data_IF_875835614188
#
_entry.id   IF_875835614188
#
_cell.length_a   1.000
_cell.length_b   1.000
_cell.length_c   1.000
_cell.angle_alpha   90.00
_cell.angle_beta   90.00
_cell.angle_gamma   90.00
#
_symmetry.space_group_name_H-M   'P 1'
#
loop_
_entity.id
_entity.type
_entity.pdbx_description
1 polymer ?
#
# COMPACT_ATOMS: atom_id res chain seq x y z
N UNK A 1 -16.79 14.33 14.37
CA UNK A 1 -17.49 13.59 15.78
C UNK A 1 -18.46 12.01 15.19
N UNK A 2 -18.62 11.47 14.58
CA UNK A 2 -19.39 10.28 14.72
C UNK A 2 -20.33 10.35 15.85
N UNK A 3 -21.76 9.72 14.59
CA UNK A 3 -22.79 9.82 15.58
C UNK A 3 -23.52 8.50 16.19
N UNK A 4 -24.07 8.45 17.19
CA UNK A 4 -24.20 7.01 17.81
C UNK A 4 -24.61 6.12 16.90
N UNK A 5 -25.57 6.44 15.78
CA UNK A 5 -25.97 5.58 14.76
C UNK A 5 -24.51 4.91 14.02
N UNK A 6 -23.12 5.97 13.33
CA UNK A 6 -22.27 5.42 13.08
C UNK A 6 -21.64 4.79 12.83
N UNK A 7 -21.27 4.81 15.04
CA UNK A 7 -20.68 3.71 15.75
C UNK A 7 -21.29 2.53 15.18
N UNK A 8 -22.33 1.72 14.74
CA UNK A 8 -22.87 0.68 14.72
C UNK A 8 -23.14 0.31 13.77
N UNK A 9 -22.29 1.14 12.66
CA UNK A 9 -22.07 0.73 10.77
C UNK A 9 -21.24 -0.51 10.96
N UNK A 10 -21.41 -1.40 10.00
CA UNK A 10 -20.51 -2.23 9.47
C UNK A 10 -19.93 -1.70 8.22
N UNK A 11 -19.00 -2.76 7.69
CA UNK A 11 -18.15 -2.47 6.13
C UNK A 11 -19.47 -1.98 5.16
N UNK A 12 -20.49 -2.52 5.06
CA UNK A 12 -21.31 -2.09 3.71
C UNK A 12 -21.88 -0.89 4.15
N UNK A 13 -22.31 -0.92 5.64
CA UNK A 13 -22.38 1.42 5.35
C UNK A 13 -21.29 1.95 5.38
N UNK A 14 -20.30 1.59 5.73
CA UNK A 14 -19.16 2.39 5.51
C UNK A 14 -18.72 2.44 4.26
N UNK A 15 -18.72 1.65 3.59
CA UNK A 15 -18.98 1.41 1.85
C UNK A 15 -19.22 2.67 1.33
N UNK A 16 -20.94 2.17 1.49
CA UNK A 16 -21.62 3.49 0.83
C UNK A 16 -21.41 4.85 1.25
N UNK A 17 -20.98 4.89 2.35
CA UNK A 17 -20.94 6.51 3.10
C UNK A 17 -19.43 6.89 2.23
N UNK A 18 -18.76 6.47 2.48
CA UNK A 18 -17.24 6.30 1.63
C UNK A 18 -16.91 6.08 -0.23
N UNK A 19 -18.03 5.73 -0.71
CA UNK A 19 -17.43 5.14 -2.10
C UNK A 19 -17.93 6.44 -3.05
N UNK A 20 -18.34 7.42 -2.63
CA UNK A 20 -19.46 9.00 -3.43
C UNK A 20 -18.14 9.89 -3.00
N UNK A 21 -17.89 9.46 -1.82
CA UNK A 21 -16.56 11.25 -1.26
C UNK A 21 -15.35 11.31 -2.65
N UNK A 22 -15.52 12.53 -2.33
CA UNK A 22 -14.10 13.20 -3.28
C UNK A 22 -12.47 12.63 -2.29
N UNK A 23 -12.10 11.76 -3.04
CA UNK A 23 -10.87 11.51 -2.54
C UNK A 23 -10.09 12.36 -2.73
N UNK A 24 -8.79 13.02 -0.93
CA UNK A 24 -8.02 14.08 -0.67
C UNK A 24 -6.78 13.52 -1.90
N UNK A 25 -5.42 14.25 -1.78
CA UNK A 25 -4.07 14.10 -2.16
C UNK A 25 -3.89 14.96 -1.64
N UNK A 26 -2.13 14.37 -1.26
CA UNK A 26 -1.28 14.88 -0.08
C UNK A 26 -0.98 16.23 -0.68
N UNK A 27 -1.02 17.36 0.47
CA UNK A 27 -0.16 18.79 0.48
C UNK A 27 0.83 18.88 -0.46
N UNK A 28 1.77 18.05 0.17
CA UNK A 28 3.05 17.86 -0.88
C UNK A 28 3.05 17.69 -2.04
N UNK A 29 2.14 16.50 -2.62
CA UNK A 29 1.77 16.13 -4.11
C UNK A 29 0.76 17.74 -5.38
N UNK A 30 0.26 17.94 -4.40
CA UNK A 30 -0.60 19.40 -4.55
C UNK A 30 0.33 20.23 -5.43
N UNK A 31 1.20 20.81 -4.27
CA UNK A 31 1.90 21.92 -4.44
C UNK A 31 3.11 21.43 -5.22
N UNK A 32 3.38 19.88 -5.58
CA UNK A 32 4.38 19.64 -6.15
C UNK A 32 4.02 19.82 -7.84
N UNK A 33 2.42 19.17 -8.41
CA UNK A 33 2.15 19.93 -9.58
C UNK A 33 1.15 20.72 -9.94
N UNK A 34 1.21 21.68 -8.79
CA UNK A 34 1.01 23.00 -9.33
C UNK A 34 2.25 23.82 -9.58
N UNK A 35 3.65 23.60 -9.01
CA UNK A 35 4.55 24.04 -9.44
C UNK A 35 5.51 23.39 -10.69
N UNK A 36 5.32 22.05 -11.07
CA UNK A 36 4.85 21.65 -12.82
C UNK A 36 4.72 22.13 -13.53
N UNK A 37 3.06 22.49 -13.00
CA UNK A 37 2.36 23.41 -14.30
C UNK A 37 2.14 24.83 -14.14
N UNK A 38 3.32 25.37 -13.77
CA UNK A 38 3.94 26.71 -13.62
C UNK A 38 5.28 26.85 -14.39
N UNK A 39 5.35 25.89 -14.55
CA UNK A 39 6.67 25.55 -15.83
C UNK A 39 6.17 26.10 -16.99
N UNK A 40 7.44 26.74 -17.91
CA UNK A 40 7.13 26.71 -19.02
C UNK A 40 6.47 25.81 -20.23
N UNK A 41 5.92 26.03 -21.35
CA UNK A 41 5.69 24.81 -21.92
C UNK A 41 6.51 23.58 -22.33
N UNK A 42 7.75 24.45 -22.65
CA UNK A 42 9.25 23.46 -22.89
C UNK A 42 9.83 22.27 -21.60
N UNK A 43 8.89 23.11 -20.69
CA UNK A 43 9.62 22.23 -19.15
C UNK A 43 8.65 20.94 -19.09
N UNK A 44 7.46 21.50 -19.31
CA UNK A 44 6.48 20.76 -19.08
C UNK A 44 6.58 19.53 -19.98
N UNK A 45 6.88 20.10 -21.27
CA UNK A 45 6.70 18.29 -22.34
C UNK A 45 7.36 17.59 -21.94
N UNK A 46 9.09 18.10 -21.24
CA UNK A 46 9.92 17.25 -20.88
C UNK A 46 9.59 16.22 -20.06
N UNK A 47 8.43 16.51 -18.95
CA UNK A 47 8.16 15.18 -18.13
C UNK A 47 7.24 14.61 -18.45
N UNK A 48 8.27 13.50 -18.12
CA UNK A 48 7.88 12.02 -18.98
C UNK A 48 6.89 11.21 -18.02
N UNK A 49 5.93 10.87 -18.49
CA UNK A 49 4.70 10.01 -18.19
C UNK A 49 5.41 8.98 -17.08
N UNK A 50 6.45 8.34 -17.06
CA UNK A 50 7.38 7.69 -15.98
C UNK A 50 7.39 8.32 -14.84
N UNK A 51 8.14 9.69 -15.48
CA UNK A 51 8.42 10.51 -13.74
C UNK A 51 7.14 11.11 -12.87
N UNK A 52 5.85 11.20 -14.04
CA UNK A 52 4.66 11.40 -13.31
C UNK A 52 4.31 9.92 -12.85
N UNK A 53 4.49 9.27 -13.32
CA UNK A 53 3.97 7.94 -12.47
C UNK A 53 4.67 7.49 -10.78
N UNK A 54 5.92 8.14 -10.85
CA UNK A 54 6.88 8.24 -9.73
C UNK A 54 6.05 9.26 -8.92
N UNK A 55 5.27 10.35 -8.96
CA UNK A 55 4.75 10.92 -7.96
C UNK A 55 3.63 10.70 -7.61
N UNK A 56 2.97 9.92 -8.52
CA UNK A 56 1.60 9.16 -8.74
C UNK A 56 1.75 8.13 -7.54
N UNK A 57 3.31 7.43 -7.52
CA UNK A 57 3.17 6.24 -6.40
C UNK A 57 3.35 6.65 -5.16
N UNK A 58 4.24 8.02 -4.81
CA UNK A 58 4.05 8.70 -3.85
C UNK A 58 2.93 9.29 -3.01
N UNK A 59 2.00 9.32 -3.52
CA UNK A 59 0.84 9.60 -3.09
C UNK A 59 -0.52 8.53 -2.96
N UNK A 60 -0.66 7.98 -2.68
CA UNK A 60 -1.67 6.48 -2.49
C UNK A 60 -3.28 6.98 -2.59
N UNK A 61 -3.05 8.02 -2.04
CA UNK A 61 -4.74 8.64 -2.30
C UNK A 61 -4.82 9.29 -4.06
N UNK A 62 -3.56 10.00 -4.75
CA UNK A 62 -3.55 10.34 -6.06
C UNK A 62 -3.35 9.10 -6.78
N UNK A 63 -2.73 7.83 -6.35
CA UNK A 63 -2.72 6.82 -7.16
C UNK A 63 -4.42 6.07 -6.93
N UNK A 64 -4.77 5.68 -5.84
CA UNK A 64 -6.44 5.28 -5.83
C UNK A 64 -7.38 5.95 -6.89
N UNK A 65 -7.07 7.79 -6.96
CA UNK A 65 -7.65 8.26 -7.54
C UNK A 65 -7.94 8.79 -9.04
N UNK A 66 -6.71 8.46 -9.30
CA UNK A 66 -6.15 8.58 -10.55
C UNK A 66 -6.98 6.95 -11.50
N UNK A 67 -6.53 5.92 -10.69
CA UNK A 67 -6.82 4.31 -11.12
C UNK A 67 -8.28 4.55 -11.14
N UNK A 68 -9.28 4.91 -9.86
CA UNK A 68 -10.77 5.24 -10.28
C UNK A 68 -11.02 5.66 -11.52
N UNK A 69 -10.61 6.42 -11.66
CA UNK A 69 -10.71 7.94 -12.63
C UNK A 69 -10.57 7.19 -14.32
N UNK A 70 -9.44 6.23 -14.53
CA UNK A 70 -9.17 5.71 -15.54
C UNK A 70 -10.30 4.87 -15.57
N UNK A 71 -10.80 3.95 -15.33
CA UNK A 71 -11.74 2.75 -14.76
C UNK A 71 -12.77 3.40 -15.06
N UNK A 72 -13.41 4.73 -14.45
CA UNK A 72 -14.88 5.05 -14.96
C UNK A 72 -14.94 5.35 -16.16
N UNK A 73 -13.49 6.28 -16.83
CA UNK A 73 -13.67 6.54 -18.28
C UNK A 73 -13.77 4.99 -19.12
N UNK A 74 -12.71 3.93 -18.87
CA UNK A 74 -13.01 2.69 -19.55
C UNK A 74 -14.08 1.95 -19.05
N UNK A 75 -15.05 2.16 -18.69
CA UNK A 75 -15.83 1.50 -18.43
C UNK A 75 -17.07 1.97 -19.42
N UNK A 76 -16.52 3.69 -20.49
CA UNK A 76 -17.53 4.39 -21.32
C UNK A 76 -16.79 4.18 -22.89
N UNK A 77 -15.32 3.50 -22.77
CA UNK A 77 -14.61 3.33 -23.73
C UNK A 77 -13.57 1.89 -23.69
N UNK A 78 -14.40 1.30 -24.62
CA UNK A 78 -13.85 -0.40 -24.63
C UNK A 78 -12.36 0.05 -24.85
N UNK A 79 -11.70 -0.22 -23.96
CA UNK A 79 -10.43 0.23 -23.46
C UNK A 79 -9.61 -1.32 -22.63
N UNK A 80 -8.62 -1.61 -22.51
CA UNK A 80 -7.69 -2.78 -21.47
C UNK A 80 -7.89 -2.25 -19.92
N UNK A 81 -7.82 -3.05 -18.91
CA UNK A 81 -8.36 -3.16 -17.88
C UNK A 81 -7.01 -1.92 -17.21
N UNK A 82 -7.02 -0.86 -16.24
CA UNK A 82 -5.99 0.18 -16.01
C UNK A 82 -5.16 -1.05 -14.43
N UNK A 83 -4.12 -1.49 -14.79
CA UNK A 83 -3.70 -1.95 -13.96
C UNK A 83 -2.44 -1.57 -13.27
N UNK A 84 -1.83 -0.39 -13.09
CA UNK A 84 -0.15 0.54 -12.93
C UNK A 84 -0.34 1.43 -13.25
N UNK A 85 -0.26 2.05 -12.15
CA UNK A 85 0.13 3.71 -12.57
C UNK A 85 0.61 4.23 -13.38
N UNK A 86 1.34 3.94 -14.14
CA UNK A 86 1.68 4.49 -15.34
C UNK A 86 0.61 4.65 -16.87
N UNK A 87 -0.30 3.32 -16.35
CA UNK A 87 -1.62 2.96 -17.84
C UNK A 87 -2.46 3.80 -17.14
N UNK A 88 -2.34 4.28 -15.57
CA UNK A 88 -3.67 4.84 -14.94
C UNK A 88 -3.04 6.95 -15.74
N UNK A 89 -1.96 7.05 -15.68
CA UNK A 89 -1.35 8.48 -16.08
C UNK A 89 -1.43 8.67 -17.77
N UNK A 90 -0.94 7.52 -18.15
CA UNK A 90 -1.29 7.69 -19.41
C UNK A 90 -2.75 7.66 -20.07
N UNK A 91 -3.99 6.93 -19.69
CA UNK A 91 -4.70 7.09 -20.28
C UNK A 91 -5.56 8.68 -19.32
N UNK A 92 -5.27 9.05 -18.49
CA UNK A 92 -5.54 10.22 -17.87
C UNK A 92 -4.84 11.79 -18.57
N UNK A 93 -3.74 11.58 -19.19
CA UNK A 93 -2.67 12.49 -19.47
C UNK A 93 -2.69 13.94 -18.58
N UNK A 94 -1.77 14.36 -18.95
CA UNK A 94 -1.40 15.53 -18.47
C UNK A 94 -2.08 16.37 -17.76
N UNK A 95 -2.83 17.20 -18.59
CA UNK A 95 -3.65 18.39 -18.27
C UNK A 95 -4.79 17.88 -17.59
N UNK A 96 -5.56 16.83 -17.93
CA UNK A 96 -6.12 16.16 -16.76
C UNK A 96 -5.80 15.98 -15.21
N UNK A 97 -4.83 15.22 -15.18
CA UNK A 97 -3.86 14.86 -14.00
C UNK A 97 -3.80 16.18 -13.41
N UNK A 98 -3.58 17.19 -13.80
CA UNK A 98 -3.29 18.58 -12.83
C UNK A 98 -4.53 19.05 -12.80
N UNK A 99 -5.59 18.91 -13.59
CA UNK A 99 -7.13 19.70 -12.54
C UNK A 99 -7.36 18.23 -11.95
N UNK A 100 -7.23 17.54 -12.09
CA UNK A 100 -7.86 16.44 -11.37
C UNK A 100 -6.74 16.64 -9.25
N UNK A 101 -5.90 17.06 -9.65
CA UNK A 101 -5.17 17.32 -8.24
C UNK A 101 -5.61 18.89 -7.70
N UNK A 102 -5.61 19.66 -8.34
CA UNK A 102 -6.17 21.29 -8.26
C UNK A 102 -7.53 21.48 -8.35
N UNK A 103 -8.43 20.68 -8.25
CA UNK A 103 -9.71 20.23 -8.11
C UNK A 103 -9.96 19.42 -6.48
N UNK A 104 -8.78 18.85 -6.02
CA UNK A 104 -8.80 17.86 -5.20
C UNK A 104 -8.84 18.66 -3.58
N UNK A 105 -9.57 18.21 -2.41
CA UNK A 105 -9.27 18.47 -1.01
C UNK A 105 -8.09 17.80 -0.69
N UNK A 106 -7.42 18.82 0.37
CA UNK A 106 -6.22 18.41 0.78
C UNK A 106 -6.26 17.15 1.74
N UNK A 107 -5.06 16.10 2.54
CA UNK A 107 -4.78 15.85 3.64
C UNK A 107 -3.76 16.37 3.84
N UNK A 108 -3.49 17.14 5.41
CA UNK A 108 -2.94 17.84 5.35
C UNK A 108 -1.69 16.80 6.44
N UNK A 109 -0.55 16.92 7.54
CA UNK A 109 0.34 16.19 7.71
C UNK A 109 -0.41 16.35 9.44
N UNK A 110 -1.55 16.99 9.72
CA UNK A 110 -1.80 17.14 11.26
C UNK A 110 -2.20 15.75 12.55
N UNK A 111 -2.63 14.41 11.59
CA UNK A 111 -2.66 13.53 11.92
C UNK A 111 -1.91 12.12 11.67
N UNK A 112 -0.84 11.95 12.95
CA UNK A 112 -0.01 10.91 13.05
C UNK A 112 0.02 9.87 12.57
N UNK A 113 -1.44 8.95 13.15
CA UNK A 113 -2.16 8.07 12.72
C UNK A 113 -2.01 7.92 11.18
N UNK A 114 -2.27 9.25 10.29
CA UNK A 114 -2.93 9.04 8.53
C UNK A 114 -1.11 9.29 8.33
N UNK A 115 -0.31 9.61 8.57
CA UNK A 115 0.86 10.25 8.21
C UNK A 115 1.55 8.41 8.25
N UNK A 116 1.28 8.12 9.22
CA UNK A 116 2.12 6.81 9.62
C UNK A 116 1.53 5.48 8.50
N UNK A 117 0.12 5.60 8.69
CA UNK A 117 -0.68 4.79 7.39
C UNK A 117 -0.29 4.47 5.93
N UNK A 118 0.11 5.76 5.95
CA UNK A 118 0.73 6.56 4.41
C UNK A 118 2.21 6.30 4.03
N UNK A 119 2.74 6.54 4.77
CA UNK A 119 3.77 6.19 4.60
C UNK A 119 4.39 4.66 4.52
N UNK A 120 3.94 4.07 5.44
CA UNK A 120 3.68 2.23 5.34
C UNK A 120 3.24 1.88 3.90
N UNK A 121 2.02 2.40 3.26
CA UNK A 121 1.38 2.11 2.29
C UNK A 121 2.62 2.33 0.97
N UNK A 122 3.41 3.91 1.36
CA UNK A 122 4.39 3.93 -0.04
C UNK A 122 5.50 3.02 0.30
N UNK A 123 5.97 2.52 1.71
CA UNK A 123 7.08 2.07 2.37
C UNK A 123 6.59 0.09 1.92
N UNK A 124 5.31 -0.37 1.32
CA UNK A 124 4.73 -1.48 0.86
C UNK A 124 5.08 -1.87 -0.33
N UNK A 125 4.60 -0.43 -1.04
CA UNK A 125 4.74 -0.39 -2.54
C UNK A 125 6.13 -0.42 -3.20
N UNK A 126 6.47 0.17 -2.30
CA UNK A 126 8.84 0.44 -2.60
C UNK A 126 8.88 -1.21 -2.33
N UNK A 127 8.99 -1.71 -0.95
CA UNK A 127 9.37 -3.18 -1.18
C UNK A 127 8.95 -4.31 -2.05
N UNK A 128 7.45 -4.36 -2.20
CA UNK A 128 7.01 -5.10 -3.24
C UNK A 128 7.30 -4.90 -5.15
N UNK A 129 7.34 -3.91 -5.18
CA UNK A 129 7.98 -3.32 -6.30
C UNK A 129 9.79 -4.19 -6.92
N UNK A 130 10.54 -3.71 -5.62
CA UNK A 130 11.62 -4.35 -5.15
C UNK A 130 11.46 -6.06 -5.71
N UNK A 131 11.29 -6.29 -4.51
CA UNK A 131 10.92 -7.95 -4.78
C UNK A 131 10.19 -8.37 -5.90
N UNK A 132 8.91 -7.78 -6.81
CA UNK A 132 8.69 -8.39 -8.21
C UNK A 132 9.76 -7.78 -9.16
N UNK A 133 10.39 -7.12 -8.60
CA UNK A 133 11.83 -7.16 -10.23
C UNK A 133 12.54 -8.26 -10.11
N UNK A 134 12.51 -8.56 -9.15
CA UNK A 134 13.63 -10.09 -8.89
C UNK A 134 13.14 -11.48 -9.95
N UNK A 135 12.45 -11.08 -10.36
CA UNK A 135 11.20 -11.82 -11.16
C UNK A 135 10.92 -11.13 -12.58
N UNK A 136 10.98 -12.09 -13.45
CA UNK A 136 10.40 -11.66 -14.89
C UNK A 136 9.14 -12.32 -15.10
N UNK A 137 9.04 -13.03 -14.30
CA UNK A 137 7.67 -13.41 -14.99
C UNK A 137 5.80 -12.51 -14.18
N UNK A 138 6.55 -11.34 -13.39
CA UNK A 138 6.33 -10.98 -12.66
C UNK A 138 5.64 -9.20 -13.00
N UNK A 139 4.60 -8.49 -13.36
CA UNK A 139 4.94 -7.09 -13.52
C UNK A 139 5.02 -6.58 -12.04
N UNK A 140 5.91 -5.58 -12.21
CA UNK A 140 6.47 -5.10 -10.15
C UNK A 140 5.41 -3.91 -10.14
N UNK A 141 5.34 -3.44 -11.61
CA UNK A 141 4.55 -2.43 -11.08
C UNK A 141 2.70 -2.12 -10.84
N UNK A 142 2.53 -3.47 -11.06
CA UNK A 142 1.03 -4.04 -10.31
C UNK A 142 1.18 -4.56 -9.53
N UNK A 143 2.39 -5.37 -9.03
CA UNK A 143 2.25 -5.40 -7.54
C UNK A 143 2.60 -4.91 -6.40
N UNK A 144 3.30 -3.73 -7.00
CA UNK A 144 3.71 -2.39 -5.93
C UNK A 144 2.39 -1.51 -6.30
N UNK A 145 1.23 -1.30 -6.91
CA UNK A 145 -0.04 -0.47 -6.77
C UNK A 145 -0.70 -1.32 -5.88
N UNK A 146 -1.00 -2.73 -6.21
CA UNK A 146 -1.91 -3.52 -4.97
C UNK A 146 -1.09 -3.42 -3.84
N UNK A 147 0.26 -3.28 -3.58
CA UNK A 147 0.27 -3.07 -2.30
C UNK A 147 -0.06 -1.91 -1.68
N UNK A 148 0.62 -0.61 -2.37
CA UNK A 148 -0.05 0.73 -1.97
C UNK A 148 -1.79 1.06 -1.68
N UNK A 149 -2.24 0.39 -2.60
CA UNK A 149 -3.64 0.26 -2.76
C UNK A 149 -4.57 -0.85 -1.14
N UNK A 150 -3.46 -1.38 -0.35
CA UNK A 150 -3.79 -2.64 0.55
C UNK A 150 -4.35 -1.84 1.76
N UNK A 151 -3.79 -0.35 1.97
CA UNK A 151 -4.47 -0.05 3.17
C UNK A 151 -4.94 0.99 2.84
N UNK A 152 -5.97 1.66 1.35
CA UNK A 152 -6.47 2.60 1.18
C UNK A 152 -7.81 2.51 2.19
N UNK A 153 -8.39 1.82 2.77
CA UNK A 153 -9.54 1.74 3.54
C UNK A 153 -8.96 1.91 4.90
N UNK A 154 -7.81 1.64 5.28
CA UNK A 154 -7.76 2.83 6.48
C UNK A 154 -7.32 4.14 6.56
N UNK A 155 -6.43 4.49 5.39
CA UNK A 155 -6.59 5.63 4.74
C UNK A 155 -7.53 6.69 5.06
N UNK A 156 -8.23 5.86 4.19
CA UNK A 156 -9.83 7.01 4.02
C UNK A 156 -10.61 7.50 5.06
N UNK A 157 -10.14 6.25 6.47
CA UNK A 157 -11.17 6.02 7.87
C UNK A 157 -10.47 7.00 8.35
N UNK A 158 -9.09 7.06 8.32
CA UNK A 158 -8.17 8.08 9.21
C UNK A 158 -8.45 9.63 8.44
N UNK A 159 -8.83 9.65 7.20
CA UNK A 159 -9.33 11.10 6.68
C UNK A 159 -10.89 11.44 6.76
N UNK A 160 -11.64 10.32 6.56
CA UNK A 160 -13.41 10.79 6.79
C UNK A 160 -13.73 10.21 8.22
N UNK A 161 -13.24 9.90 9.27
CA UNK A 161 -13.99 9.11 10.62
C UNK A 161 -13.05 8.43 11.13
N UNK A 162 -11.50 9.66 11.61
CA UNK A 162 -10.78 9.58 12.34
C UNK A 162 -10.67 8.90 14.38
N UNK A 163 -11.81 9.16 14.40
CA UNK A 163 -12.45 8.07 15.73
C UNK A 163 -12.37 6.69 15.76
N UNK A 164 -12.62 6.19 14.40
CA UNK A 164 -12.97 4.81 14.43
C UNK A 164 -11.28 4.15 14.38
N UNK A 165 -10.28 4.00 13.22
CA UNK A 165 -8.68 3.65 13.46
C UNK A 165 -8.25 4.46 14.86
N UNK A 166 -8.89 5.48 15.43
CA UNK A 166 -8.19 5.67 16.57
C UNK A 166 -8.64 4.48 18.45
N UNK A 167 -9.77 4.27 17.52
CA UNK A 167 -10.57 3.20 18.85
C UNK A 167 -9.72 1.84 18.90
N UNK A 168 -9.49 1.58 17.29
CA UNK A 168 -8.39 0.62 17.34
C UNK A 168 -7.58 0.53 17.47
N UNK A 169 -7.03 2.15 17.38
CA UNK A 169 -5.34 1.70 17.92
C UNK A 169 -5.15 1.71 19.97
N UNK A 170 -6.17 2.29 20.39
CA UNK A 170 -6.79 2.20 22.01
C UNK A 170 -7.11 0.64 22.45
N UNK A 171 -7.87 0.33 21.47
CA UNK A 171 -8.23 -1.39 21.54
C UNK A 171 -6.94 -2.41 21.80
N UNK A 172 -5.82 -2.16 20.82
CA UNK A 172 -4.49 -2.57 21.02
C UNK A 172 -3.57 -2.42 22.28
N UNK A 173 -3.92 -0.81 21.80
CA UNK A 173 -2.84 -0.01 23.65
C UNK A 173 -3.10 -1.03 24.78
N UNK A 174 -4.63 -1.62 25.09
CA UNK A 174 -4.90 -1.93 26.00
C UNK A 174 -4.84 -3.20 26.49
N UNK A 175 -4.28 -3.76 25.65
CA UNK A 175 -3.65 -5.71 25.57
C UNK A 175 -4.70 -6.31 25.59
N UNK A 176 -6.01 -5.86 25.38
CA UNK A 176 -7.37 -6.84 25.31
C UNK A 176 -7.50 -7.81 24.17
N UNK A 177 -6.82 -7.01 22.80
CA UNK A 177 -6.35 -7.74 21.36
C UNK A 177 -5.40 -8.46 21.56
N UNK A 178 -4.66 -9.48 21.62
CA UNK A 178 -3.32 -10.05 20.89
C UNK A 178 -2.64 -9.75 19.77
N UNK A 179 -3.57 -9.42 18.88
CA UNK A 179 -3.54 -9.41 17.61
C UNK A 179 -3.83 -8.16 17.44
N UNK A 180 -3.70 -7.58 15.93
CA UNK A 180 -3.87 -6.36 15.63
C UNK A 180 -5.58 -6.39 14.50
N UNK A 181 -5.04 -7.94 13.94
CA UNK A 181 -6.32 -8.29 13.21
C UNK A 181 -8.13 -8.15 14.06
N UNK A 182 -7.34 -8.54 15.97
CA UNK A 182 -8.80 -9.07 16.59
C UNK A 182 -8.86 -7.55 17.16
N UNK A 183 -8.06 -6.32 17.39
CA UNK A 183 -8.14 -5.22 18.00
C UNK A 183 -9.29 -4.37 16.99
N UNK A 184 -8.99 -4.92 15.67
CA UNK A 184 -9.85 -4.40 14.63
C UNK A 184 -11.13 -4.73 14.60
N UNK A 185 -11.39 -5.48 14.74
CA UNK A 185 -13.11 -6.88 15.11
C UNK A 185 -13.29 -6.25 15.84
N UNK A 186 -13.01 -6.21 17.59
CA UNK A 186 -13.82 -5.86 18.57
C UNK A 186 -13.76 -4.42 18.80
N UNK A 187 -13.52 -3.67 18.01
CA UNK A 187 -13.50 -2.08 18.05
C UNK A 187 -14.08 -1.46 17.33
N UNK A 188 -14.09 -1.97 16.00
CA UNK A 188 -15.37 -1.32 15.06
C UNK A 188 -15.97 -2.45 13.74
N UNK A 189 -16.02 -3.50 14.52
CA UNK A 189 -16.64 -4.63 14.02
C UNK A 189 -16.09 -5.45 12.64
N UNK A 190 -15.45 -4.79 11.81
CA UNK A 190 -14.91 -5.15 10.45
C UNK A 190 -13.20 -4.82 10.57
N UNK A 191 -12.82 -5.49 9.90
CA UNK A 191 -10.69 -5.63 9.39
C UNK A 191 -10.83 -4.06 8.27
N UNK A 192 -10.05 -3.20 8.64
CA UNK A 192 -9.48 -2.38 7.81
C UNK A 192 -9.19 -2.85 5.95
N UNK A 193 -8.67 -3.91 5.84
CA UNK A 193 -8.46 -4.62 4.71
C UNK A 193 -10.21 -5.30 3.96
N UNK A 194 -11.06 -5.51 4.98
CA UNK A 194 -12.31 -6.04 4.64
C UNK A 194 -12.89 -4.60 4.13
N UNK A 195 -12.41 -3.73 4.63
CA UNK A 195 -13.01 -2.42 3.82
C UNK A 195 -12.30 -2.07 2.83
N UNK A 196 -10.61 -1.78 2.66
CA UNK A 196 -10.39 -1.83 1.31
C UNK A 196 -10.62 -2.55 0.34
N UNK A 197 -11.00 -3.80 0.57
CA UNK A 197 -11.47 -4.75 -0.70
C UNK A 197 -13.00 -4.36 -0.63
N UNK A 198 -14.10 -4.35 -0.23
CA UNK A 198 -15.22 -3.65 -0.41
C UNK A 198 -15.30 -2.78 -0.97
N UNK A 199 -14.20 -1.36 -0.85
CA UNK A 199 -14.11 -0.27 -1.42
C UNK A 199 -13.83 -0.22 -2.93
N UNK A 200 -12.49 -1.51 -3.09
CA UNK A 200 -12.30 -1.78 -4.18
C UNK A 200 -13.26 -2.32 -5.57
N UNK A 201 -14.32 -2.95 -4.89
CA UNK A 201 -15.18 -3.70 -5.29
C UNK A 201 -16.61 -2.35 -5.74
N UNK A 202 -16.56 -1.68 -4.50
CA UNK A 202 -17.68 -1.06 -5.16
C UNK A 202 -17.61 -0.10 -5.99
N UNK A 203 -16.29 0.31 -6.05
CA UNK A 203 -15.14 1.22 -7.06
C UNK A 203 -15.06 0.42 -8.58
N UNK A 204 -15.78 -0.67 -8.83
CA UNK A 204 -15.19 -1.47 -9.50
C UNK A 204 -14.10 -1.91 -11.02
N UNK A 205 -12.93 -1.55 -9.79
CA UNK A 205 -11.98 -1.54 -9.98
C UNK A 205 -11.33 -3.04 -10.34
N UNK A 206 -10.65 -2.89 -11.39
CA UNK A 206 -9.74 -4.54 -12.05
C UNK A 206 -9.43 -5.76 -11.31
N UNK A 207 -10.61 -6.74 -11.31
CA UNK A 207 -10.50 -7.90 -10.49
C UNK A 207 -8.90 -8.12 -9.74
N UNK A 208 -7.71 -8.01 -10.98
CA UNK A 208 -6.78 -8.64 -10.18
C UNK A 208 -6.12 -7.22 -8.87
N UNK A 209 -6.62 -6.39 -9.13
CA UNK A 209 -6.40 -5.60 -7.89
C UNK A 209 -6.76 -6.11 -6.75
N UNK A 210 -8.31 -6.57 -6.74
CA UNK A 210 -8.74 -6.96 -5.19
C UNK A 210 -7.71 -8.68 -5.29
N UNK A 211 -7.29 -9.42 -5.97
CA UNK A 211 -7.07 -10.50 -5.87
C UNK A 211 -5.62 -10.32 -5.37
N UNK A 212 -4.87 -9.15 -5.77
CA UNK A 212 -3.49 -8.51 -5.32
C UNK A 212 -3.39 -8.32 -3.69
N UNK A 213 -4.25 -7.73 -3.53
CA UNK A 213 -5.04 -7.38 -2.49
C UNK A 213 -5.43 -8.16 -1.35
N UNK A 214 -6.09 -9.16 -1.60
CA UNK A 214 -6.38 -10.30 -0.41
C UNK A 214 -4.90 -11.17 -0.52
N UNK A 215 -3.98 -11.26 -0.83
CA UNK A 215 -2.78 -11.74 -0.93
C UNK A 215 -2.83 -12.96 -1.04
N UNK A 216 -3.78 -13.95 -1.78
CA UNK A 216 -3.88 -15.13 -1.59
C UNK A 216 -3.78 -15.96 -2.86
N UNK A 217 -3.71 -17.22 -3.42
CA UNK A 217 -3.99 -18.03 -4.42
C UNK A 217 -2.96 -17.39 -5.98
N UNK A 218 -2.02 -16.70 -5.38
CA UNK A 218 -0.99 -16.80 -6.52
C UNK A 218 0.54 -15.60 -6.03
N UNK A 219 1.37 -16.15 -6.73
CA UNK A 219 2.64 -15.69 -6.54
C UNK A 219 3.23 -13.90 -6.21
N UNK A 220 1.99 -13.70 -6.90
CA UNK A 220 2.02 -11.81 -7.32
C UNK A 220 1.22 -11.37 -5.68
N UNK A 221 -0.08 -12.16 -5.87
CA UNK A 221 -0.45 -11.58 -4.40
C UNK A 221 0.40 -11.93 -3.85
N UNK A 222 0.95 -12.80 -2.99
CA UNK A 222 1.72 -13.74 -1.86
C UNK A 222 2.64 -12.23 -2.03
N UNK A 223 3.50 -12.19 -3.12
CA UNK A 223 4.54 -11.42 -3.04
C UNK A 223 4.08 -9.76 -2.24
N UNK A 224 2.97 -8.78 -3.23
CA UNK A 224 2.13 -7.94 -2.49
C UNK A 224 1.72 -8.28 -0.71
N UNK A 225 1.27 -9.31 -0.58
CA UNK A 225 0.83 -9.60 1.09
C UNK A 225 2.25 -9.53 1.84
N UNK A 226 3.47 -10.04 1.27
CA UNK A 226 4.61 -10.14 2.12
C UNK A 226 4.89 -8.66 2.40
N UNK A 227 4.75 -7.95 1.32
CA UNK A 227 5.55 -6.63 1.77
C UNK A 227 4.85 -5.62 2.12
N UNK A 228 3.24 -6.21 2.13
CA UNK A 228 2.60 -5.27 3.14
C UNK A 228 2.71 -5.73 4.76
N UNK A 229 3.23 -6.84 5.14
CA UNK A 229 3.29 -7.55 6.24
C UNK A 229 5.04 -6.53 6.84
N UNK A 230 5.53 -6.90 5.90
CA UNK A 230 7.35 -6.68 6.25
C UNK A 230 7.01 -4.62 6.33
N UNK A 231 6.59 -4.31 5.46
CA UNK A 231 6.20 -2.71 5.60
C UNK A 231 5.38 -1.98 7.65
N UNK A 232 4.94 -3.17 7.67
CA UNK A 232 3.93 -3.29 8.64
C UNK A 232 5.13 -3.32 10.07
N UNK A 233 5.63 -4.51 10.21
CA UNK A 233 7.05 -4.37 10.75
C UNK A 233 7.99 -3.17 11.16
N UNK A 234 8.60 -3.12 9.88
CA UNK A 234 9.48 -2.24 9.52
C UNK A 234 8.93 -0.73 10.36
N UNK A 235 7.63 -0.62 10.02
CA UNK A 235 6.77 0.64 10.71
C UNK A 235 7.33 0.74 12.06
N UNK A 236 6.42 -0.55 12.67
CA UNK A 236 6.54 -0.96 14.40
C UNK A 236 7.78 -0.99 14.99
N UNK A 237 9.05 -1.76 14.33
CA UNK A 237 9.70 -1.43 14.66
C UNK A 237 11.16 -1.57 13.42
N UNK A 238 12.07 -1.12 13.70
CA UNK A 238 13.23 -1.04 12.30
C UNK A 238 14.38 -2.33 12.63
N UNK A 239 14.01 -2.67 13.60
CA UNK A 239 14.68 -4.17 13.90
C UNK A 239 13.57 -4.91 14.01
N UNK A 240 12.90 -5.16 13.74
CA UNK A 240 12.07 -6.22 14.23
C UNK A 240 12.40 -7.67 13.80
N UNK A 241 12.03 -8.18 14.71
CA UNK A 241 12.60 -9.92 14.75
C UNK A 241 11.98 -10.88 13.89
N UNK A 242 10.57 -10.75 13.24
CA UNK A 242 10.45 -11.05 12.17
C UNK A 242 11.17 -11.26 10.67
N UNK A 243 11.93 -10.21 9.88
CA UNK A 243 12.36 -10.01 9.56
C UNK A 243 13.23 -10.83 8.40
N UNK A 244 14.02 -11.91 9.49
CA UNK A 244 14.70 -13.23 8.94
C UNK A 244 13.91 -13.71 8.56
N UNK A 245 12.54 -14.43 9.31
CA UNK A 245 11.65 -15.64 8.50
C UNK A 245 11.13 -14.79 7.81
N UNK A 246 10.87 -13.43 7.54
CA UNK A 246 10.27 -13.25 6.48
C UNK A 246 10.81 -13.52 4.98
N UNK A 247 12.03 -12.92 5.19
CA UNK A 247 13.02 -13.36 4.03
C UNK A 247 13.23 -14.47 4.12
N UNK A 248 13.55 -15.38 4.37
CA UNK A 248 13.27 -17.27 4.34
C UNK A 248 12.10 -17.55 3.20
N UNK A 249 10.60 -16.74 3.89
CA UNK A 249 9.65 -17.48 3.49
C UNK A 249 9.81 -16.62 1.80
N UNK A 250 10.08 -15.67 1.76
CA UNK A 250 10.07 -14.51 0.15
C UNK A 250 11.37 -15.28 -0.30
N UNK A 251 12.37 -16.26 0.00
CA UNK A 251 13.18 -16.62 -0.95
C UNK A 251 12.32 -18.20 -1.66
N UNK A 252 11.77 -18.56 -0.96
CA UNK A 252 10.67 -19.78 -1.44
C UNK A 252 9.80 -19.55 -3.17
N UNK A 253 9.30 -18.24 -2.68
CA UNK A 253 8.76 -17.95 -3.68
C UNK A 253 9.43 -16.90 -4.80
N UNK A 254 10.84 -16.68 -4.22
CA UNK A 254 11.95 -15.71 -5.58
C UNK A 254 13.18 -16.90 -4.91
N UNK A 255 12.98 -18.03 -5.66
CA UNK A 255 14.51 -19.16 -5.37
C UNK A 255 15.74 -18.16 -5.93
N UNK A 256 15.72 -17.80 -7.34
CA UNK A 256 17.39 -17.19 -8.12
C UNK A 256 17.09 -16.02 -7.17
N UNK A 257 17.10 -15.14 -6.05
CA UNK A 257 17.18 -14.03 -5.40
C UNK A 257 17.79 -14.46 -4.09
N UNK A 258 19.45 -14.01 -4.12
CA UNK A 258 19.85 -14.01 -2.45
C UNK A 258 18.93 -13.28 -1.74
N UNK A 259 19.30 -13.87 -0.60
CA UNK A 259 18.83 -13.08 0.89
C UNK A 259 19.50 -11.36 0.79
N UNK A 260 20.65 -11.43 0.37
CA UNK A 260 21.46 -9.87 0.04
C UNK A 260 20.70 -8.83 -0.78
N UNK A 261 19.81 -9.49 -1.78
CA UNK A 261 19.15 -8.67 -3.40
C UNK A 261 17.54 -8.57 -2.32
N UNK A 262 17.08 -10.06 -1.50
CA UNK A 262 15.75 -9.29 -0.86
C UNK A 262 16.13 -8.21 0.07
N UNK A 263 17.00 -8.12 0.69
CA UNK A 263 16.94 -7.33 1.25
C UNK A 263 17.37 -5.62 1.09
N UNK A 264 17.96 -5.60 0.24
CA UNK A 264 18.09 -4.72 -0.58
C UNK A 264 16.76 -3.13 -0.45
N UNK A 265 15.81 -3.71 -1.27
CA UNK A 265 14.41 -2.88 -0.77
C UNK A 265 13.96 -2.40 0.75
N UNK A 266 14.66 -2.88 1.42
CA UNK A 266 14.16 -2.69 3.05
C UNK A 266 15.38 -1.33 3.60
N UNK A 267 14.50 -0.26 3.93
CA UNK A 267 15.05 0.72 4.41
C UNK A 267 15.78 0.46 6.32
N UNK A 268 16.19 -0.54 6.55
CA UNK A 268 17.18 -0.86 7.51
C UNK A 268 18.46 -0.71 7.40
N UNK A 269 18.73 -0.13 8.44
CA UNK A 269 20.15 -0.38 9.04
C UNK A 269 21.01 -0.82 8.61
N UNK A 270 22.58 -0.78 8.17
CA UNK A 270 23.61 -1.53 7.63
C UNK A 270 23.88 -2.39 8.28
N UNK A 271 24.31 -2.05 10.05
CA UNK A 271 24.57 -3.26 11.32
C UNK A 271 23.70 -3.99 11.12
N UNK A 272 22.09 -4.04 11.19
CA UNK A 272 20.86 -4.54 11.23
C UNK A 272 20.75 -5.73 9.98
N UNK A 273 21.20 -5.14 8.80
CA UNK A 273 21.30 -5.91 7.45
C UNK A 273 21.97 -6.97 7.90
N UNK A 274 23.41 -6.77 8.12
CA UNK A 274 24.24 -7.97 8.73
C UNK A 274 23.82 -9.71 9.87
N UNK A 275 22.86 -8.70 10.47
CA UNK A 275 22.51 -9.27 12.07
C UNK A 275 21.52 -10.53 11.33
N UNK A 276 20.80 -9.49 10.42
CA UNK A 276 19.73 -10.50 9.67
C UNK A 276 20.34 -11.81 8.17
N UNK A 277 21.53 -11.69 7.80
CA UNK A 277 22.31 -12.13 7.02
C UNK A 277 22.56 -13.66 7.91
N UNK A 278 23.56 -13.15 8.86
CA UNK A 278 23.66 -14.06 9.85
C UNK A 278 22.73 -15.08 10.79
N UNK A 279 21.54 -14.36 11.43
CA UNK A 279 20.66 -14.76 11.45
C UNK A 279 20.08 -16.01 10.64
N UNK A 280 19.48 -15.69 9.33
CA UNK A 280 19.61 -16.62 8.34
C UNK A 280 20.23 -17.46 7.55
N UNK A 281 21.87 -17.22 8.13
CA UNK A 281 22.51 -18.54 7.82
C UNK A 281 23.12 -19.80 8.74
N UNK A 282 22.67 -18.78 10.24
CA UNK A 282 22.55 -19.88 11.20
C UNK A 282 21.34 -21.11 11.60
N UNK A 283 20.40 -20.75 10.80
CA UNK A 283 19.18 -21.00 10.39
C UNK A 283 19.51 -22.18 9.61
N UNK A 284 19.84 -21.98 8.33
CA UNK A 284 20.50 -23.20 7.09
C UNK A 284 21.34 -23.93 7.71
N UNK A 285 22.29 -23.62 8.65
CA UNK A 285 23.31 -24.62 9.08
C UNK A 285 22.68 -26.03 9.52
N UNK A 286 23.19 -27.23 8.83
CA UNK A 286 22.66 -28.39 9.40
C UNK A 286 23.01 -28.51 10.80
N UNK A 287 21.82 -29.31 11.88
CA UNK A 287 22.33 -29.80 13.32
C UNK A 287 22.98 -30.87 13.29
N UNK A 288 24.11 -30.08 13.33
CA UNK A 288 25.65 -31.28 13.44
C UNK A 288 24.81 -32.32 14.74
N UNK A 289 25.13 -33.70 13.56
CA UNK A 289 24.52 -35.02 14.60
C UNK A 289 24.57 -34.81 15.71
N UNK A 290 24.21 -35.05 17.03
CA UNK A 290 24.27 -35.67 18.40
C UNK A 290 24.67 -37.36 18.03
N UNK A 291 26.31 -37.80 17.47
CA UNK A 291 26.74 -38.90 17.69
C UNK A 291 25.98 -39.43 19.06
N UNK A 292 25.22 -41.09 19.16
CA UNK A 292 24.92 -41.17 20.42
C UNK A 292 26.29 -41.95 20.89
N UNK A 293 26.72 -41.22 22.26
CA UNK A 293 27.56 -41.70 23.02
C UNK A 293 27.43 -43.57 23.21
#
# INVERSE_FOLDING_TARGET
MLTSFQWRWGVAQWVEFLKDKEIPVLLRTQALLQALASLDSASTEAISARELAGYVFADPYLSLKLLRHAENRRSRRLGQETTTTLAAVLHTGWNELVQLVSASSVSDDSCKGRNDCEFRAVLASSIARGWASLRSDVSPDEVALAALLSESGELLLWYFAPELPLKVADELASGRAFRPLRAQEQAIGFTFRQMTLALVEAWELPPIIALLIRGTDSLRANIARMAVDTARDIVANNRHPSIPAQLVNLQRLIPAASHAQLLAPLPIADDYREEVLLAISAQTAPQGGRKPS
#
